data_IF_540679711091
#
_entry.id   IF_540679711091
#
_cell.length_a   1.000
_cell.length_b   1.000
_cell.length_c   1.000
_cell.angle_alpha   90.00
_cell.angle_beta   90.00
_cell.angle_gamma   90.00
#
_symmetry.space_group_name_H-M   'P 1'
#
loop_
_entity.id
_entity.type
_entity.pdbx_description
1 polymer ?
#
# COMPACT_ATOMS: atom_id res chain seq x y z
N UNK A 1 -11.43 -1.00 -7.70
CA UNK A 1 -11.68 -0.22 -8.68
C UNK A 1 -11.76 -0.94 -10.38
N UNK A 2 -10.07 -1.11 -10.44
CA UNK A 2 -10.09 -1.83 -11.78
C UNK A 2 -10.45 -3.86 -11.48
N UNK A 3 -10.78 -4.69 -11.73
CA UNK A 3 -11.52 -6.16 -11.44
C UNK A 3 -9.85 -6.46 -12.76
N UNK A 4 -8.53 -7.20 -11.70
CA UNK A 4 -7.76 -7.80 -12.10
C UNK A 4 -7.57 -8.92 -11.07
N UNK A 5 -7.74 -10.25 -11.00
CA UNK A 5 -7.68 -11.14 -10.34
C UNK A 5 -7.76 -12.37 -11.38
N UNK A 6 -7.20 -13.63 -10.69
CA UNK A 6 -7.47 -15.00 -11.27
C UNK A 6 -8.75 -14.99 -12.12
N UNK A 7 -9.69 -15.04 -11.37
CA UNK A 7 -10.83 -15.29 -11.92
C UNK A 7 -11.27 -14.23 -13.39
N UNK A 8 -10.65 -12.84 -13.67
CA UNK A 8 -10.76 -12.45 -15.07
C UNK A 8 -10.34 -12.89 -16.11
N UNK A 9 -9.57 -14.25 -15.94
CA UNK A 9 -8.08 -14.77 -17.01
C UNK A 9 -9.27 -15.62 -17.63
N UNK A 10 -9.07 -16.28 -18.75
CA UNK A 10 -9.90 -17.08 -19.97
C UNK A 10 -9.78 -18.39 -19.52
N UNK A 11 -11.25 -19.13 -19.12
CA UNK A 11 -10.97 -20.43 -18.81
C UNK A 11 -10.45 -19.88 -16.87
N UNK A 12 -10.64 -20.28 -15.88
CA UNK A 12 -9.98 -19.86 -14.61
C UNK A 12 -10.84 -21.40 -14.30
N UNK A 13 -9.60 -22.20 -13.64
CA UNK A 13 -10.53 -23.24 -12.94
C UNK A 13 -11.42 -22.84 -11.75
N UNK A 14 -12.50 -23.62 -11.16
CA UNK A 14 -13.22 -22.79 -10.03
C UNK A 14 -12.67 -23.79 -9.02
N UNK A 15 -12.41 -22.22 -8.24
CA UNK A 15 -11.99 -23.05 -6.79
C UNK A 15 -12.71 -24.00 -6.32
N UNK A 16 -12.08 -24.67 -5.36
CA UNK A 16 -12.49 -25.92 -5.02
C UNK A 16 -11.47 -26.36 -3.46
N UNK A 17 -11.82 -27.20 -2.33
CA UNK A 17 -11.54 -26.94 -0.92
C UNK A 17 -11.23 -29.09 -0.40
N UNK A 18 -10.38 -29.13 -0.28
CA UNK A 18 -9.73 -30.35 -0.10
C UNK A 18 -10.08 -30.84 2.06
N UNK A 19 -9.67 -32.08 2.10
CA UNK A 19 -9.76 -32.00 3.95
C UNK A 19 -8.64 -31.13 4.79
N UNK A 20 -9.13 -30.74 5.70
CA UNK A 20 -7.77 -29.88 6.13
C UNK A 20 -6.63 -30.64 6.52
N UNK A 21 -5.39 -29.96 6.95
CA UNK A 21 -4.15 -30.67 7.69
C UNK A 21 -4.58 -30.72 9.13
N UNK A 22 -3.60 -31.69 9.81
CA UNK A 22 -4.02 -31.53 11.49
C UNK A 22 -2.15 -30.74 11.69
N UNK A 23 -3.01 -29.50 12.39
CA UNK A 23 -2.80 -28.49 12.77
C UNK A 23 -2.90 -27.94 13.97
N UNK A 24 -1.89 -27.76 14.88
CA UNK A 24 -2.40 -27.10 16.33
C UNK A 24 -2.40 -25.52 16.00
N UNK A 25 -3.79 -24.59 16.31
CA UNK A 25 -3.76 -23.37 16.04
C UNK A 25 -3.04 -22.21 17.38
N UNK A 26 -2.18 -21.09 16.70
CA UNK A 26 -1.53 -20.97 17.49
C UNK A 26 -2.40 -19.62 18.78
N UNK A 27 -2.78 -20.07 20.05
CA UNK A 27 -3.72 -19.45 20.58
C UNK A 27 -3.20 -17.94 21.53
N UNK A 28 -2.37 -17.37 20.67
CA UNK A 28 -1.60 -15.89 20.73
C UNK A 28 -2.93 -15.14 21.06
N UNK A 29 -2.96 -14.25 21.53
CA UNK A 29 -4.49 -13.03 21.67
C UNK A 29 -3.23 -11.48 20.85
N UNK A 30 -4.08 -11.29 19.96
CA UNK A 30 -4.06 -9.87 18.99
C UNK A 30 -5.07 -9.36 18.97
N UNK A 31 -4.92 -7.98 19.25
CA UNK A 31 -6.27 -7.21 19.22
C UNK A 31 -6.42 -6.44 17.66
N UNK A 32 -6.83 -7.91 16.70
CA UNK A 32 -7.53 -7.08 15.68
C UNK A 32 -7.83 -6.43 15.05
N UNK A 33 -9.29 -6.13 16.25
CA UNK A 33 -10.45 -5.05 16.35
C UNK A 33 -9.58 -3.57 16.66
N UNK A 34 -8.85 -3.45 17.72
CA UNK A 34 -8.23 -2.16 17.74
C UNK A 34 -7.43 -1.78 16.68
N UNK A 35 -6.37 -2.44 15.82
CA UNK A 35 -5.50 -2.33 14.99
C UNK A 35 -6.18 -1.94 13.83
N UNK A 36 -7.52 -2.30 13.04
CA UNK A 36 -7.88 -2.34 12.22
C UNK A 36 -8.50 -0.89 12.23
N UNK A 37 -9.05 -0.73 13.58
CA UNK A 37 -9.84 0.93 13.59
C UNK A 37 -8.91 2.01 13.75
N UNK A 38 -7.52 1.51 14.23
CA UNK A 38 -6.41 2.93 14.00
C UNK A 38 -6.35 3.20 12.69
N UNK A 39 -5.90 1.69 12.16
CA UNK A 39 -5.57 2.07 10.59
C UNK A 39 -6.43 2.59 9.97
N UNK A 40 -7.53 2.45 9.86
CA UNK A 40 -8.83 2.80 9.31
C UNK A 40 -8.68 4.83 9.66
N UNK A 41 -9.02 4.94 10.69
CA UNK A 41 -8.50 6.20 11.13
C UNK A 41 -7.45 7.10 10.66
N UNK A 42 -6.39 6.29 10.66
CA UNK A 42 -4.72 7.12 10.00
C UNK A 42 -5.33 7.04 8.61
N UNK A 43 -6.01 6.25 7.97
CA UNK A 43 -5.93 5.99 6.13
C UNK A 43 -7.19 7.14 6.35
N UNK A 44 -7.82 7.49 6.68
CA UNK A 44 -8.86 8.27 6.16
C UNK A 44 -9.14 9.74 6.73
N UNK A 45 -7.64 9.85 7.43
CA UNK A 45 -6.96 11.39 7.85
C UNK A 45 -5.90 11.50 7.04
N UNK A 46 -5.50 10.44 5.94
CA UNK A 46 -4.46 10.67 5.21
C UNK A 46 -4.39 11.39 3.81
N UNK A 47 -3.55 12.78 3.30
CA UNK A 47 -4.06 13.47 2.25
C UNK A 47 -3.58 12.68 1.09
N UNK A 48 -2.35 11.88 1.16
CA UNK A 48 -2.17 10.95 -0.03
C UNK A 48 -3.16 9.77 -0.14
N UNK A 49 -3.79 9.18 0.65
CA UNK A 49 -4.34 8.25 0.69
C UNK A 49 -5.49 9.20 -0.34
N UNK A 50 -6.18 10.10 0.48
CA UNK A 50 -7.16 10.84 -0.33
C UNK A 50 -6.93 11.15 -1.81
N UNK A 51 -5.38 11.24 -2.32
CA UNK A 51 -5.31 11.81 -3.57
C UNK A 51 -5.08 10.32 -4.32
N UNK A 52 -4.67 8.92 -3.88
CA UNK A 52 -4.91 7.75 -4.64
C UNK A 52 -5.81 7.05 -4.91
N UNK A 53 -6.92 7.49 -3.65
CA UNK A 53 -8.19 7.23 -4.32
C UNK A 53 -9.08 7.60 -5.05
N UNK A 54 -8.80 9.17 -5.30
CA UNK A 54 -9.19 9.88 -6.30
C UNK A 54 -9.07 9.84 -7.82
N UNK A 55 -6.92 9.23 -7.35
CA UNK A 55 -6.82 8.91 -9.12
C UNK A 55 -7.32 7.51 -9.59
N UNK A 56 -7.56 6.32 -8.67
CA UNK A 56 -8.07 5.94 -8.71
C UNK A 56 -9.25 5.31 -9.62
N UNK A 57 -10.41 6.72 -8.84
CA UNK A 57 -11.70 6.71 -9.59
C UNK A 57 -11.75 7.79 -10.54
N UNK A 58 -10.65 8.23 -10.99
CA UNK A 58 -10.39 8.80 -12.24
C UNK A 58 -10.29 7.67 -12.84
N UNK A 59 -8.74 7.11 -13.23
CA UNK A 59 -8.98 6.02 -13.81
C UNK A 59 -9.80 4.79 -14.49
N UNK A 60 -10.86 4.64 -13.29
CA UNK A 60 -12.05 3.83 -13.68
C UNK A 60 -13.04 4.36 -14.52
N UNK A 61 -12.99 5.73 -14.09
CA UNK A 61 -14.15 6.75 -15.03
C UNK A 61 -13.56 6.32 -16.71
N UNK A 62 -12.41 7.09 -16.76
CA UNK A 62 -11.49 6.84 -17.53
C UNK A 62 -11.12 5.49 -18.42
N UNK A 63 -11.46 4.02 -17.80
CA UNK A 63 -11.81 2.82 -18.26
C UNK A 63 -12.98 2.83 -18.57
N UNK A 64 -14.43 3.41 -18.36
CA UNK A 64 -15.59 3.19 -18.33
C UNK A 64 -15.80 4.11 -20.07
N UNK A 65 -15.36 5.10 -20.26
CA UNK A 65 -15.31 5.79 -21.39
C UNK A 65 -14.77 5.24 -22.69
N UNK A 66 -16.48 4.76 -23.25
CA UNK A 66 -16.07 4.16 -24.74
C UNK A 66 -16.37 4.57 -25.78
N UNK A 67 -17.00 6.35 -25.66
CA UNK A 67 -17.31 7.05 -26.67
C UNK A 67 -16.56 8.14 -27.05
N UNK A 68 -15.80 8.45 -27.97
CA UNK A 68 -15.34 9.58 -27.97
C UNK A 68 -15.73 10.61 -29.08
N UNK A 69 -15.49 11.60 -28.63
CA UNK A 69 -16.58 12.81 -29.73
C UNK A 69 -15.52 13.08 -31.10
N UNK A 70 -16.04 12.68 -32.28
CA UNK A 70 -15.00 13.18 -33.51
C UNK A 70 -15.20 14.73 -33.59
N UNK A 71 -15.83 15.37 -32.97
CA UNK A 71 -15.60 16.63 -33.13
C UNK A 71 -14.16 17.39 -32.85
N UNK A 72 -13.46 18.07 -33.37
CA UNK A 72 -12.21 18.58 -33.37
C UNK A 72 -12.18 18.99 -31.91
N UNK A 73 -12.78 20.16 -31.74
CA UNK A 73 -12.94 21.18 -30.58
C UNK A 73 -13.75 20.64 -29.18
N UNK A 74 -14.29 20.25 -29.43
CA UNK A 74 -14.42 18.60 -28.22
C UNK A 74 -13.69 18.24 -27.56
N UNK A 75 -13.16 17.16 -28.30
CA UNK A 75 -11.99 16.57 -28.23
C UNK A 75 -10.66 17.38 -27.87
N UNK A 76 -10.22 17.76 -27.92
CA UNK A 76 -9.03 18.92 -27.65
C UNK A 76 -9.46 19.40 -26.32
N UNK A 77 -10.68 19.58 -26.17
CA UNK A 77 -11.13 20.40 -24.74
C UNK A 77 -10.90 18.89 -23.58
N UNK A 78 -10.92 17.70 -23.86
CA UNK A 78 -11.16 16.82 -23.01
C UNK A 78 -9.74 16.56 -22.95
N UNK A 79 -9.13 16.83 -24.01
CA UNK A 79 -7.73 15.85 -24.33
C UNK A 79 -6.92 16.76 -22.78
N UNK A 80 -7.32 18.37 -23.31
CA UNK A 80 -6.45 19.26 -21.92
C UNK A 80 -6.70 19.09 -20.65
N UNK A 81 -8.50 18.63 -20.61
CA UNK A 81 -8.88 18.51 -18.94
C UNK A 81 -8.21 17.24 -18.48
N UNK A 82 -7.93 15.90 -19.26
CA UNK A 82 -7.04 14.45 -19.33
C UNK A 82 -5.55 15.31 -18.86
N UNK A 83 -5.13 15.99 -19.46
CA UNK A 83 -3.69 16.17 -18.74
C UNK A 83 -3.78 16.92 -18.21
N UNK A 84 -4.19 17.82 -17.76
CA UNK A 84 -4.34 18.70 -16.55
C UNK A 84 -4.81 17.41 -15.16
N UNK A 85 -5.65 16.75 -14.76
CA UNK A 85 -5.88 15.69 -14.24
C UNK A 85 -4.32 14.69 -14.01
N UNK A 86 -4.06 14.69 -15.00
CA UNK A 86 -2.94 13.41 -14.92
C UNK A 86 -2.07 14.26 -14.29
N UNK A 87 -1.51 15.74 -14.84
CA UNK A 87 -0.23 16.03 -14.15
C UNK A 87 -0.79 16.69 -12.48
N UNK A 88 -1.92 16.80 -12.07
CA UNK A 88 -2.29 16.80 -10.72
C UNK A 88 -1.97 15.07 -9.99
N UNK A 89 -2.59 14.51 -10.40
CA UNK A 89 -1.88 13.37 -10.22
C UNK A 89 -0.65 12.96 -9.76
N UNK A 90 0.23 13.45 -10.89
CA UNK A 90 1.41 12.88 -10.79
C UNK A 90 1.86 13.73 -9.32
N UNK A 91 1.53 14.77 -8.67
CA UNK A 91 1.53 15.16 -7.34
C UNK A 91 2.19 13.61 -6.16
N UNK A 92 1.47 12.44 -6.54
CA UNK A 92 1.24 11.28 -5.74
C UNK A 92 2.82 10.99 -5.35
N UNK A 93 3.50 11.03 -6.32
CA UNK A 93 4.92 10.48 -6.25
C UNK A 93 6.05 11.41 -5.70
N UNK A 94 5.44 12.77 -4.84
CA UNK A 94 6.16 13.22 -4.47
C UNK A 94 6.04 13.23 -2.77
N UNK A 95 5.08 12.24 -3.05
CA UNK A 95 4.99 11.90 -0.78
C UNK A 95 6.62 11.57 -0.51
N UNK A 96 6.68 11.84 0.73
CA UNK A 96 7.59 11.53 1.77
C UNK A 96 7.50 10.78 3.10
N UNK A 97 7.76 9.82 3.35
CA UNK A 97 7.27 9.17 4.98
C UNK A 97 8.20 9.62 5.49
N UNK A 98 9.04 9.98 5.29
CA UNK A 98 10.77 9.85 6.33
C UNK A 98 11.30 9.27 6.53
N UNK A 99 10.93 8.04 6.47
CA UNK A 99 11.47 6.43 6.75
C UNK A 99 12.96 6.52 6.11
N UNK A 100 13.92 5.66 6.72
CA UNK A 100 15.31 5.80 6.02
C UNK A 100 15.00 4.35 5.89
N UNK A 101 15.72 4.01 4.88
CA UNK A 101 15.69 2.24 4.54
C UNK A 101 17.37 2.12 4.33
N UNK A 102 18.14 1.00 4.65
CA UNK A 102 19.30 0.57 5.03
C UNK A 102 19.09 -1.05 4.55
N UNK A 103 20.57 -0.83 3.97
CA UNK A 103 20.41 -3.06 3.21
C UNK A 103 20.86 -3.47 4.38
N UNK A 104 21.26 -4.83 3.92
CA UNK A 104 21.58 -5.51 5.11
C UNK A 104 23.20 -5.29 5.14
N UNK A 105 24.15 -5.81 6.20
CA UNK A 105 25.40 -5.59 5.86
C UNK A 105 26.04 -6.54 4.85
N UNK A 106 25.35 -7.92 4.73
CA UNK A 106 26.28 -8.40 3.81
C UNK A 106 25.78 -7.86 2.04
N UNK A 107 24.82 -7.44 1.90
CA UNK A 107 24.33 -6.72 0.98
C UNK A 107 25.28 -5.47 0.28
N UNK A 108 25.81 -4.56 1.49
CA UNK A 108 26.80 -3.69 1.47
C UNK A 108 27.91 -4.24 0.48
N UNK A 109 28.88 -5.25 1.46
CA UNK A 109 29.96 -6.34 0.90
C UNK A 109 29.63 -5.83 -0.86
N UNK A 110 28.34 -6.58 -1.45
CA UNK A 110 28.24 -7.25 -2.24
C UNK A 110 27.95 -5.53 -3.63
N UNK A 111 27.56 -4.57 -3.18
CA UNK A 111 27.66 -3.38 -3.72
C UNK A 111 29.10 -2.61 -4.03
N UNK A 112 30.25 -3.11 -3.12
CA UNK A 112 31.44 -3.01 -3.92
C UNK A 112 31.90 -3.58 -5.19
N UNK A 113 31.32 -4.82 -5.14
CA UNK A 113 31.93 -5.12 -6.80
C UNK A 113 30.93 -5.09 -7.90
N UNK A 114 29.59 -4.58 -7.33
CA UNK A 114 28.29 -5.04 -8.43
C UNK A 114 27.82 -3.05 -8.12
N UNK A 115 28.15 -2.06 -8.98
CA UNK A 115 27.68 -0.80 -8.63
C UNK A 115 26.43 -0.97 -9.16
N UNK A 116 25.96 -1.37 -10.27
CA UNK A 116 24.26 -1.88 -10.62
C UNK A 116 23.35 -2.49 -10.12
N UNK A 117 24.14 -3.09 -9.05
CA UNK A 117 23.32 -3.59 -7.45
C UNK A 117 23.14 -2.39 -6.76
N UNK A 118 23.77 -1.69 -6.53
CA UNK A 118 24.21 -0.53 -5.52
C UNK A 118 22.62 0.39 -5.96
N UNK A 119 22.91 1.38 -7.24
CA UNK A 119 22.40 1.92 -7.60
C UNK A 119 20.39 1.30 -7.76
N UNK A 120 20.39 -0.06 -8.50
CA UNK A 120 18.82 -0.52 -7.72
C UNK A 120 18.32 -0.86 -6.53
N UNK A 121 19.21 -0.68 -5.59
CA UNK A 121 19.03 -0.91 -4.13
C UNK A 121 19.07 0.98 -3.83
N UNK A 122 19.73 1.86 -4.08
CA UNK A 122 19.67 2.98 -3.85
C UNK A 122 18.25 3.35 -4.55
N UNK A 123 17.80 3.33 -5.42
CA UNK A 123 16.47 3.60 -6.25
C UNK A 123 15.30 2.69 -5.13
N UNK A 124 15.31 1.34 -5.13
CA UNK A 124 14.19 0.64 -4.30
C UNK A 124 14.03 1.36 -2.88
N UNK A 125 15.27 2.02 -2.09
CA UNK A 125 14.80 2.58 -1.07
C UNK A 125 13.91 3.56 -0.88
N UNK A 126 14.81 4.88 -2.10
CA UNK A 126 13.94 6.12 -2.63
C UNK A 126 12.44 6.15 -2.74
N UNK A 127 12.12 4.72 -3.27
CA UNK A 127 10.46 4.28 -4.03
C UNK A 127 10.06 3.72 -2.17
N UNK A 128 10.76 3.02 -1.17
CA UNK A 128 9.96 2.95 -0.44
C UNK A 128 9.98 3.65 0.42
N UNK A 129 10.35 5.04 0.70
CA UNK A 129 10.26 6.69 1.19
C UNK A 129 9.16 7.28 0.47
N UNK A 130 8.39 6.65 0.03
CA UNK A 130 7.21 7.52 -1.44
C UNK A 130 6.36 6.22 -1.01
N UNK A 131 6.55 5.02 -0.53
CA UNK A 131 5.17 4.58 -0.48
C UNK A 131 4.38 4.36 1.10
N UNK A 132 3.34 4.96 0.94
CA UNK A 132 2.25 5.08 1.85
C UNK A 132 2.07 4.10 2.73
N UNK A 133 2.09 3.22 2.00
CA UNK A 133 1.44 1.82 2.32
C UNK A 133 2.41 0.98 3.10
N UNK A 134 3.42 1.16 2.67
CA UNK A 134 4.82 0.81 3.80
C UNK A 134 4.46 1.62 5.27
N UNK A 135 4.62 2.99 4.97
CA UNK A 135 4.63 3.27 5.97
C UNK A 135 3.28 2.55 7.04
N UNK A 136 2.49 2.94 6.91
CA UNK A 136 0.63 2.27 7.14
C UNK A 136 1.05 0.96 8.06
N UNK A 137 1.83 0.24 6.51
CA UNK A 137 1.98 -1.17 7.44
C UNK A 137 3.10 -1.23 8.83
N UNK A 138 4.27 -0.35 8.38
CA UNK A 138 4.99 -0.10 9.84
C UNK A 138 3.94 0.44 10.85
N UNK A 139 3.15 1.28 10.88
CA UNK A 139 1.99 1.90 12.18
C UNK A 139 1.00 0.55 12.58
N UNK A 140 0.75 -0.38 11.74
CA UNK A 140 0.05 -1.63 12.43
C UNK A 140 0.89 -2.34 12.44
N UNK A 141 1.86 -2.38 12.08
CA UNK A 141 3.24 -3.43 13.14
C UNK A 141 3.50 -3.17 14.67
N UNK A 142 3.10 -1.53 14.48
CA UNK A 142 3.69 -0.83 15.95
C UNK A 142 2.21 -1.63 16.97
N UNK A 143 1.13 -0.96 16.02
CA UNK A 143 -0.36 -1.31 16.89
C UNK A 143 -0.18 -2.72 17.27
N UNK A 144 -0.48 -3.65 16.85
CA UNK A 144 0.12 -4.91 16.98
C UNK A 144 0.96 -5.39 18.20
N UNK A 145 2.17 -4.51 18.42
CA UNK A 145 3.15 -4.65 19.24
C UNK A 145 2.25 -4.42 20.50
N UNK A 146 1.96 -2.96 20.56
CA UNK A 146 1.52 -2.47 22.04
C UNK A 146 0.29 -3.55 22.55
N UNK A 147 -0.53 -3.93 21.17
CA UNK A 147 -1.51 -4.89 21.74
C UNK A 147 -1.29 -6.37 22.59
N UNK A 148 -0.10 -6.57 21.72
CA UNK A 148 0.30 -8.17 22.72
C UNK A 148 1.35 -7.92 23.66
N UNK A 149 1.65 -6.90 24.33
CA UNK A 149 1.77 -6.45 26.13
C UNK A 149 1.05 -6.47 26.60
N UNK A 150 0.46 -7.63 27.29
CA UNK A 150 -0.09 -7.82 28.82
C UNK A 150 0.00 -6.55 29.19
N UNK A 151 -0.87 -5.75 29.63
CA UNK A 151 -0.52 -4.67 30.62
C UNK A 151 -0.77 -5.66 32.13
N UNK A 152 0.57 -6.40 32.00
CA UNK A 152 1.16 -6.95 34.09
C UNK A 152 0.22 -6.16 34.56
N UNK A 153 -0.44 -6.70 35.64
CA UNK A 153 -0.90 -6.37 36.32
C UNK A 153 -0.07 -5.28 37.28
N UNK A 154 0.14 -4.10 37.21
CA UNK A 154 1.10 -3.68 38.05
C UNK A 154 0.54 -3.85 39.64
N UNK A 155 2.11 -4.42 40.03
CA UNK A 155 1.74 -5.35 41.60
C UNK A 155 1.35 -3.67 42.82
N UNK A 156 -0.49 -3.46 42.92
CA UNK A 156 0.05 -2.67 44.47
C UNK A 156 0.60 -3.16 45.42
N UNK A 157 1.90 -2.69 45.27
CA UNK A 157 2.27 -2.35 46.64
C UNK A 157 1.49 -1.62 47.47
N UNK A 158 1.09 -2.95 48.68
CA UNK A 158 0.03 -2.66 49.81
C UNK A 158 1.54 -2.53 50.82
N UNK A 159 1.09 -1.52 51.61
CA UNK A 159 1.86 -1.20 53.29
C UNK A 159 3.34 -1.30 53.36
#
# INVERSE_FOLDING_TARGET
YIDLGERDQRNPLNWDKISPADYEPWEGYIDYEATIENSAKRMSKNPQIALIEENAQWLKQQQEENVVSLNYEIYKREEKKDKEKSAYFKTISDYDSHLTFESLKYEEELFTKDPILREKRDRWHNNLAKDVYVEEAINVLQDLKLNNIKNGKLASVKG
#
